data_IF_371621844397
#
_entry.id   IF_371621844397
#
_cell.length_a   1.000
_cell.length_b   1.000
_cell.length_c   1.000
_cell.angle_alpha   90.00
_cell.angle_beta   90.00
_cell.angle_gamma   90.00
#
_symmetry.space_group_name_H-M   'P 1'
#
loop_
_entity.id
_entity.type
_entity.pdbx_description
1 polymer ?
#
# COMPACT_ATOMS: atom_id res chain seq x y z
N UNK A 1 32.05 14.86 18.79
CA UNK A 1 30.95 14.28 18.31
C UNK A 1 30.42 14.22 17.08
N UNK A 2 30.53 13.38 16.09
CA UNK A 2 30.34 13.61 15.28
C UNK A 2 30.32 11.39 14.56
N UNK A 3 29.60 10.88 14.55
CA UNK A 3 29.44 9.33 13.88
C UNK A 3 28.87 9.61 12.87
N UNK A 4 29.17 9.60 11.49
CA UNK A 4 28.89 9.65 10.02
C UNK A 4 29.37 8.30 10.18
N UNK A 5 28.36 7.03 10.20
CA UNK A 5 28.36 5.51 9.85
C UNK A 5 27.78 5.75 8.19
N UNK A 6 28.49 5.48 7.06
CA UNK A 6 27.92 5.18 5.71
C UNK A 6 27.77 3.78 5.19
N UNK A 7 26.15 3.61 5.39
CA UNK A 7 25.26 2.97 4.71
C UNK A 7 25.98 2.53 3.11
N UNK A 8 26.51 1.49 3.29
CA UNK A 8 27.25 1.15 2.12
C UNK A 8 28.10 -0.17 2.14
N UNK A 9 26.45 -1.27 1.28
CA UNK A 9 27.08 -2.75 1.30
C UNK A 9 27.78 -2.85 0.19
N UNK A 10 29.18 -2.81 0.39
CA UNK A 10 30.12 -2.38 -0.79
C UNK A 10 30.65 -4.24 -1.30
N UNK A 11 30.15 -4.57 -2.01
CA UNK A 11 30.16 -5.59 -3.04
C UNK A 11 31.88 -5.57 -2.97
N UNK A 12 33.00 -6.53 -2.68
CA UNK A 12 34.16 -7.23 -3.12
C UNK A 12 34.22 -8.23 -2.70
N UNK A 13 34.05 -9.28 -3.67
CA UNK A 13 34.85 -10.99 -4.24
C UNK A 13 33.54 -11.63 -4.69
N UNK A 14 34.40 -12.25 -6.23
CA UNK A 14 33.65 -12.75 -7.49
C UNK A 14 32.86 -14.43 -6.91
N UNK A 15 31.79 -14.22 -6.73
CA UNK A 15 30.84 -15.10 -6.58
C UNK A 15 29.13 -14.36 -6.11
N UNK A 16 28.63 -14.04 -7.22
CA UNK A 16 26.84 -13.75 -7.58
C UNK A 16 25.91 -14.68 -6.51
N UNK A 17 26.09 -14.86 -5.51
CA UNK A 17 25.21 -15.81 -4.60
C UNK A 17 24.04 -15.26 -3.57
N UNK A 18 24.09 -13.58 -3.95
CA UNK A 18 23.80 -12.48 -3.05
C UNK A 18 22.87 -11.80 -3.83
N UNK A 19 21.57 -11.45 -3.84
CA UNK A 19 20.95 -10.20 -3.89
C UNK A 19 22.44 -9.09 -4.05
N UNK A 20 22.31 -8.22 -5.17
CA UNK A 20 22.66 -6.90 -5.15
C UNK A 20 22.30 -6.05 -4.82
N UNK A 21 20.74 -6.23 -4.60
CA UNK A 21 20.17 -5.33 -3.74
C UNK A 21 18.62 -6.31 -2.81
N UNK A 22 18.48 -5.82 -1.37
CA UNK A 22 17.98 -6.45 -0.31
C UNK A 22 16.26 -6.89 -1.14
N UNK A 23 15.42 -7.82 -1.08
CA UNK A 23 14.42 -8.06 -1.14
C UNK A 23 13.25 -7.75 -0.37
N UNK A 24 12.59 -6.76 -0.69
CA UNK A 24 11.39 -6.07 -0.18
C UNK A 24 10.28 -6.75 -0.15
N UNK A 25 9.63 -6.39 0.88
CA UNK A 25 8.52 -6.74 1.44
C UNK A 25 8.17 -8.80 1.79
N UNK A 26 9.27 -8.87 2.46
CA UNK A 26 9.66 -10.05 3.18
C UNK A 26 9.70 -11.43 1.78
N UNK A 27 10.07 -10.85 0.70
CA UNK A 27 11.25 -11.35 -0.48
C UNK A 27 12.15 -12.38 0.19
N UNK A 28 12.28 -13.14 -0.33
CA UNK A 28 13.65 -13.85 -0.05
C UNK A 28 14.77 -13.85 -1.32
N UNK A 29 15.94 -13.63 -0.79
CA UNK A 29 16.93 -13.76 -1.96
C UNK A 29 17.45 -14.95 -2.30
N UNK A 30 17.49 -15.81 -3.91
CA UNK A 30 17.97 -17.10 -3.95
C UNK A 30 18.78 -16.87 -5.49
N UNK A 31 20.04 -16.66 -4.76
CA UNK A 31 21.09 -16.43 -5.88
C UNK A 31 20.71 -15.00 -6.31
N UNK A 32 20.92 -15.11 -7.69
CA UNK A 32 20.89 -13.81 -8.06
C UNK A 32 19.17 -12.58 -7.77
N UNK A 33 18.36 -13.30 -8.08
CA UNK A 33 17.11 -12.72 -7.77
C UNK A 33 16.21 -12.83 -6.77
N UNK A 34 15.21 -12.02 -6.35
CA UNK A 34 14.57 -12.14 -5.06
C UNK A 34 13.37 -12.91 -5.64
N UNK A 35 12.77 -14.11 -4.97
CA UNK A 35 11.75 -14.82 -4.76
C UNK A 35 10.53 -13.72 -4.08
N UNK A 36 9.64 -13.55 -4.38
CA UNK A 36 8.24 -12.40 -4.32
C UNK A 36 7.59 -13.38 -3.25
N UNK A 37 6.85 -12.66 -2.06
CA UNK A 37 5.86 -13.26 -1.26
C UNK A 37 4.22 -13.11 -2.45
N UNK A 38 3.52 -14.10 -2.19
CA UNK A 38 2.11 -13.70 -3.06
C UNK A 38 2.13 -12.43 -3.47
N UNK A 39 1.27 -11.61 -4.05
CA UNK A 39 1.13 -10.82 -4.09
C UNK A 39 1.96 -9.52 -4.48
N UNK A 40 3.35 -9.36 -4.83
CA UNK A 40 4.45 -8.64 -4.88
C UNK A 40 4.86 -9.35 -5.90
N UNK A 41 5.64 -8.25 -6.80
CA UNK A 41 6.38 -8.43 -7.88
C UNK A 41 6.99 -7.78 -8.03
N UNK A 42 8.39 -7.64 -9.40
CA UNK A 42 9.60 -7.04 -9.66
C UNK A 42 10.71 -7.14 -9.16
N UNK A 43 11.93 -6.61 -9.32
CA UNK A 43 13.04 -7.11 -9.53
C UNK A 43 13.08 -7.48 -7.80
N UNK A 44 13.07 -6.86 -7.25
CA UNK A 44 13.35 -6.29 -5.50
C UNK A 44 11.56 -6.76 -4.78
N UNK A 45 10.92 -7.10 -5.35
CA UNK A 45 9.41 -7.76 -4.58
C UNK A 45 8.89 -6.40 -4.59
N UNK A 46 8.87 -4.95 -4.61
CA UNK A 46 8.23 -3.94 -3.93
C UNK A 46 7.20 -3.52 -4.90
N UNK A 47 6.73 -4.03 -5.97
CA UNK A 47 5.69 -3.40 -6.06
C UNK A 47 4.41 -4.80 -5.90
N UNK A 48 3.43 -3.56 -5.00
CA UNK A 48 2.27 -4.48 -4.47
C UNK A 48 1.22 -4.71 -6.34
N UNK A 49 0.62 -5.92 -6.07
CA UNK A 49 -0.22 -7.00 -7.05
C UNK A 49 -1.48 -6.49 -6.52
N UNK A 50 -2.53 -6.06 -7.00
CA UNK A 50 -3.94 -6.33 -6.40
C UNK A 50 -4.99 -6.96 -7.44
N UNK A 51 -5.12 -8.02 -6.82
CA UNK A 51 -6.12 -9.20 -8.06
C UNK A 51 -7.37 -8.87 -8.63
N UNK A 52 -7.62 -7.21 -8.07
CA UNK A 52 -8.81 -6.62 -8.63
C UNK A 52 -8.09 -5.36 -8.63
N UNK A 53 -8.20 -4.13 -9.80
CA UNK A 53 -7.80 -3.29 -10.22
C UNK A 53 -8.19 -2.15 -9.22
N UNK A 54 -8.03 -1.10 -8.41
CA UNK A 54 -8.14 -0.58 -7.24
C UNK A 54 -8.72 0.83 -8.76
N UNK A 55 -9.88 1.38 -8.48
CA UNK A 55 -10.78 2.17 -8.97
C UNK A 55 -10.83 3.68 -8.60
N UNK A 56 -11.20 4.95 -9.21
CA UNK A 56 -11.59 6.37 -8.65
C UNK A 56 -10.09 6.93 -8.49
N UNK A 57 -8.84 6.32 -9.21
CA UNK A 57 -7.85 7.06 -8.99
C UNK A 57 -6.98 6.18 -7.33
N UNK A 58 -7.79 5.34 -7.18
CA UNK A 58 -6.45 4.92 -5.79
C UNK A 58 -5.94 3.66 -6.63
N UNK A 59 -4.42 3.46 -5.38
CA UNK A 59 -3.42 3.21 -5.33
C UNK A 59 -2.94 1.80 -5.00
N UNK A 60 -2.80 0.79 -5.75
CA UNK A 60 -1.95 -0.56 -4.64
C UNK A 60 -1.09 -0.48 -4.15
N UNK A 61 -1.31 -0.54 -2.68
CA UNK A 61 -0.49 -0.53 -1.68
C UNK A 61 0.04 -1.39 -0.86
N UNK A 62 -0.73 -2.84 -0.75
CA UNK A 62 -0.11 -3.94 -0.48
C UNK A 62 -0.69 -4.68 -1.76
N UNK A 63 -0.53 -6.25 -0.97
CA UNK A 63 -1.74 -7.35 -1.76
C UNK A 63 -3.54 -6.94 -1.50
N UNK A 64 -3.50 -6.87 -2.46
CA UNK A 64 -5.55 -6.64 -2.33
C UNK A 64 -5.92 -5.24 -1.63
N UNK A 65 -5.01 -4.63 -1.49
CA UNK A 65 -5.27 -3.49 -0.52
C UNK A 65 -4.93 -2.43 -1.48
N UNK A 66 -6.14 -1.31 -1.52
CA UNK A 66 -6.25 0.19 -1.88
C UNK A 66 -6.07 1.31 -1.24
N UNK A 67 -5.06 1.91 -1.74
CA UNK A 67 -5.20 3.55 -0.90
C UNK A 67 -6.01 4.15 -1.67
N UNK A 68 -7.04 5.15 -1.27
CA UNK A 68 -8.61 5.69 -2.07
C UNK A 68 -7.88 7.31 -2.36
N UNK A 69 -8.28 7.65 -3.12
CA UNK A 69 -8.28 9.42 -3.35
C UNK A 69 -9.89 9.67 -2.27
N UNK A 70 -9.31 10.70 -2.22
CA UNK A 70 -10.06 11.51 -1.26
C UNK A 70 -11.29 11.73 -1.51
N UNK A 71 -12.59 11.56 -0.60
CA UNK A 71 -14.00 11.33 -1.00
C UNK A 71 -14.09 9.40 -1.47
N UNK A 72 -13.44 8.59 -1.65
CA UNK A 72 -13.74 7.12 -2.48
C UNK A 72 -13.13 6.39 -1.45
N UNK A 73 -13.95 5.20 -0.84
CA UNK A 73 -13.85 4.58 0.11
C UNK A 73 -14.15 2.97 -0.31
N UNK A 74 -13.99 2.15 -0.04
CA UNK A 74 -14.36 0.36 -0.25
C UNK A 74 -13.08 -0.07 -0.72
N UNK A 75 -13.15 -1.52 -0.54
CA UNK A 75 -11.87 -2.53 -1.01
C UNK A 75 -10.96 -2.03 -1.98
N UNK A 76 -11.82 -1.60 -3.36
CA UNK A 76 -11.12 -1.03 -4.97
C UNK A 76 -11.39 0.46 -4.27
N UNK A 77 -12.29 1.19 -3.92
CA UNK A 77 -12.26 2.61 -3.47
C UNK A 77 -13.58 2.81 -4.74
N UNK A 78 -14.39 1.43 -4.50
CA UNK A 78 -15.68 1.40 -5.71
C UNK A 78 -16.89 2.80 -5.10
N UNK A 79 -17.09 2.93 -4.31
CA UNK A 79 -17.77 3.63 -2.95
C UNK A 79 -17.62 4.95 -3.56
N UNK A 80 -18.05 6.54 -3.85
CA UNK A 80 -17.51 7.94 -3.67
C UNK A 80 -18.16 8.00 -2.61
N UNK A 81 -17.50 8.59 -1.79
CA UNK A 81 -17.88 9.24 -0.36
C UNK A 81 -18.37 10.76 -1.24
N UNK A 82 -19.76 11.05 -1.22
CA UNK A 82 -20.40 12.46 -1.57
C UNK A 82 -19.88 13.27 -0.31
N UNK A 83 -19.11 13.97 -0.06
CA UNK A 83 -18.41 14.83 1.40
C UNK A 83 -19.92 15.55 1.59
N UNK A 84 -21.10 15.37 0.95
CA UNK A 84 -22.28 15.87 1.14
C UNK A 84 -23.04 15.31 2.32
N UNK A 85 -22.86 14.16 2.22
CA UNK A 85 -24.04 13.37 3.26
C UNK A 85 -22.57 13.06 4.70
N UNK A 86 -21.87 13.11 5.16
CA UNK A 86 -21.42 13.97 6.25
C UNK A 86 -21.22 14.73 6.95
N UNK A 87 -21.49 15.94 6.53
CA UNK A 87 -22.05 16.87 7.31
C UNK A 87 -23.17 16.51 7.29
N UNK A 88 -24.53 15.88 6.99
CA UNK A 88 -25.82 16.22 7.36
C UNK A 88 -25.97 14.79 8.69
N UNK A 89 -25.20 13.89 8.58
CA UNK A 89 -25.06 12.76 9.36
C UNK A 89 -24.85 12.76 11.32
N UNK A 90 -24.64 13.73 11.60
CA UNK A 90 -24.01 14.05 13.23
C UNK A 90 -24.64 14.95 13.72
N UNK A 91 -25.66 16.18 13.15
CA UNK A 91 -26.35 16.92 13.82
C UNK A 91 -27.33 17.07 13.63
N UNK A 92 -27.80 16.69 12.15
CA UNK A 92 -29.43 16.36 11.67
C UNK A 92 -30.47 15.61 11.86
N UNK A 93 -30.23 14.45 12.07
CA UNK A 93 -31.02 13.19 11.96
C UNK A 93 -31.28 13.03 13.52
N UNK A 94 -31.04 14.10 14.65
CA UNK A 94 -31.70 14.13 16.17
C UNK A 94 -32.78 14.78 16.21
N UNK A 95 -32.88 15.77 15.48
CA UNK A 95 -34.12 16.67 15.21
C UNK A 95 -34.99 16.12 15.04
N UNK A 96 -35.19 15.41 13.59
CA UNK A 96 -36.48 14.81 12.83
C UNK A 96 -37.03 13.40 13.84
N UNK A 97 -36.34 12.85 14.84
CA UNK A 97 -36.62 12.09 15.45
C UNK A 97 -37.52 12.36 16.75
N UNK A 98 -37.80 13.66 16.94
CA UNK A 98 -38.30 14.24 18.34
C UNK A 98 -39.62 15.00 18.13
N UNK A 99 -39.79 14.90 16.77
CA UNK A 99 -41.30 15.75 16.04
C UNK A 99 -42.20 14.62 15.09
N UNK A 100 -42.06 13.34 15.70
CA UNK A 100 -43.38 12.58 15.00
C UNK A 100 -43.69 12.15 16.67
N UNK A 101 -44.75 12.98 17.20
CA UNK A 101 -45.89 12.85 18.33
C UNK A 101 -46.95 14.01 18.05
#
# INVERSE_FOLDING_TARGET
>A
MYVAQEKGAESSTRSSEYCRYPCLNGGTCVGTRCQCRPGYHGEYCAEPHCKESCLNGGRCVSPDRCACAYGYTGRRCEAGQNAVTHIFSTTLMNITATLRK
#
